data_IF_474190266309
#
_entry.id   IF_474190266309
#
_cell.length_a   1.000
_cell.length_b   1.000
_cell.length_c   1.000
_cell.angle_alpha   90.00
_cell.angle_beta   90.00
_cell.angle_gamma   90.00
#
_symmetry.space_group_name_H-M   'P 1'
#
loop_
_entity.id
_entity.type
_entity.pdbx_description
1 polymer ?
#
# COMPACT_ATOMS: atom_id res chain seq x y z
N UNK A 1 -2.65 -1.76 16.98
CA UNK A 1 -1.93 -1.92 16.22
C UNK A 1 -2.72 -1.98 14.67
N UNK A 2 -2.63 -0.74 13.49
CA UNK A 2 -3.60 -0.38 12.50
C UNK A 2 -3.04 -0.80 11.12
N UNK A 3 -4.06 -1.00 10.72
CA UNK A 3 -3.66 -1.43 9.25
C UNK A 3 -4.80 -0.40 8.56
N UNK A 4 -4.02 -0.35 7.15
CA UNK A 4 -4.28 1.08 6.43
C UNK A 4 -4.51 0.54 5.15
N UNK A 5 -5.81 -0.12 5.03
CA UNK A 5 -5.92 -0.51 3.26
C UNK A 5 -6.85 0.97 2.20
N UNK A 6 -6.01 0.99 1.24
CA UNK A 6 -6.60 2.10 0.16
C UNK A 6 -8.44 1.94 -0.21
N UNK A 7 -8.80 0.27 0.01
CA UNK A 7 -9.96 -0.31 -0.14
C UNK A 7 -11.36 -0.25 0.95
N UNK A 8 -11.87 0.16 0.50
CA UNK A 8 -12.94 -0.96 1.77
C UNK A 8 -13.27 -2.24 1.70
N UNK A 9 -13.28 -2.87 0.72
CA UNK A 9 -13.93 -4.13 0.45
C UNK A 9 -12.55 -5.19 0.98
N UNK A 10 -10.80 -4.79 0.55
CA UNK A 10 -10.00 -5.45 1.10
C UNK A 10 -9.93 -5.25 2.60
N UNK A 11 -10.44 -4.07 3.12
CA UNK A 11 -10.68 -4.16 4.70
C UNK A 11 -11.64 -5.07 5.51
N UNK A 12 -12.45 -5.32 4.91
CA UNK A 12 -13.27 -5.97 5.65
C UNK A 12 -12.64 -7.83 5.17
N UNK A 13 -12.31 -7.82 3.96
CA UNK A 13 -11.60 -9.13 3.84
C UNK A 13 -10.26 -9.27 4.91
N UNK A 14 -9.61 -8.77 5.16
CA UNK A 14 -8.56 -8.50 5.41
C UNK A 14 -8.75 -9.02 7.49
N UNK A 15 -9.88 -8.03 7.58
CA UNK A 15 -10.85 -7.93 9.14
C UNK A 15 -10.99 -9.62 9.04
N UNK A 16 -12.25 -9.83 8.45
CA UNK A 16 -12.31 -11.25 8.77
C UNK A 16 -11.21 -12.51 8.73
N UNK A 17 -10.72 -12.17 7.62
CA UNK A 17 -9.28 -13.24 7.91
C UNK A 17 -8.68 -13.31 9.11
N UNK A 18 -8.36 -11.95 9.25
CA UNK A 18 -7.09 -11.71 10.58
C UNK A 18 -7.79 -12.24 11.93
N UNK A 19 -9.14 -11.86 12.20
CA UNK A 19 -9.83 -12.12 13.36
C UNK A 19 -9.55 -14.23 13.79
N UNK A 20 -9.35 -14.79 12.91
CA UNK A 20 -9.48 -15.96 12.86
C UNK A 20 -7.69 -16.38 13.42
N UNK A 21 -6.65 -15.22 13.10
CA UNK A 21 -5.41 -15.73 13.28
C UNK A 21 -5.09 -14.65 14.53
N UNK A 22 -5.62 -13.55 14.78
CA UNK A 22 -4.94 -12.69 15.76
C UNK A 22 -6.36 -12.58 16.44
N UNK A 23 -6.85 -12.67 17.80
CA UNK A 23 -7.40 -12.15 18.77
C UNK A 23 -6.73 -11.19 20.03
N UNK A 24 -6.79 -10.02 18.86
CA UNK A 24 -6.38 -8.89 19.68
C UNK A 24 -7.11 -7.66 19.39
N UNK A 25 -8.56 -7.27 20.77
CA UNK A 25 -9.33 -6.30 20.50
C UNK A 25 -8.76 -5.15 20.51
N UNK A 26 -7.29 -4.96 20.05
CA UNK A 26 -6.90 -3.35 20.11
C UNK A 26 -6.76 -3.57 18.70
N UNK A 27 -6.90 -4.44 17.94
CA UNK A 27 -6.64 -4.77 16.34
C UNK A 27 -7.58 -2.94 15.59
N UNK A 28 -7.08 -2.35 14.76
CA UNK A 28 -7.96 -1.43 14.52
C UNK A 28 -7.32 -1.75 12.33
N UNK A 29 -8.35 -1.58 11.77
CA UNK A 29 -8.35 -1.88 10.23
C UNK A 29 -9.44 -0.89 9.95
N UNK A 30 -8.05 -0.01 9.47
CA UNK A 30 -9.40 1.60 9.03
C UNK A 30 -8.79 1.31 7.56
N UNK A 31 -9.22 2.70 6.64
CA UNK A 31 -8.72 2.82 4.82
C UNK A 31 -8.04 4.14 5.64
N UNK A 32 -7.07 4.69 4.23
CA UNK A 32 -6.59 5.88 4.60
C UNK A 32 -7.50 6.95 4.81
N UNK A 33 -8.23 6.83 4.12
CA UNK A 33 -9.60 8.44 4.47
C UNK A 33 -10.23 8.34 5.89
N UNK A 34 -9.73 6.95 6.64
CA UNK A 34 -10.46 7.39 8.03
C UNK A 34 -9.70 7.40 8.72
N UNK A 35 -8.38 6.96 8.66
CA UNK A 35 -7.14 7.65 9.28
C UNK A 35 -6.70 9.26 9.07
N UNK A 36 -7.24 9.58 8.73
CA UNK A 36 -7.01 11.30 8.60
C UNK A 36 -6.45 11.92 9.45
N UNK A 37 -4.90 12.08 10.23
CA UNK A 37 -4.98 13.35 11.27
C UNK A 37 -4.26 12.11 12.30
N UNK A 38 -5.02 10.64 11.94
CA UNK A 38 -4.13 10.04 13.10
C UNK A 38 -3.26 9.22 12.89
N UNK A 39 -2.48 8.84 13.67
CA UNK A 39 -1.33 7.79 13.24
C UNK A 39 -1.08 6.37 14.25
N UNK A 40 -0.39 5.03 13.76
CA UNK A 40 -0.39 3.76 13.87
C UNK A 40 0.86 3.37 14.33
N UNK A 41 0.95 2.46 14.96
CA UNK A 41 2.83 1.85 15.28
C UNK A 41 2.74 1.00 14.15
N UNK A 42 2.02 -0.15 13.44
CA UNK A 42 2.24 -0.96 12.14
C UNK A 42 1.09 -0.27 11.14
N UNK A 43 1.73 0.07 10.15
CA UNK A 43 0.96 0.68 8.81
C UNK A 43 0.49 -0.51 8.05
N UNK A 44 -0.21 -1.15 7.17
CA UNK A 44 0.04 -2.19 6.13
C UNK A 44 -0.93 -1.54 5.32
N UNK A 45 -0.49 -1.24 4.02
CA UNK A 45 -0.84 -0.91 2.96
C UNK A 45 -1.02 -1.35 1.76
N UNK A 46 -2.49 -1.74 1.36
CA UNK A 46 -2.74 -2.44 0.07
C UNK A 46 -2.15 -1.75 -1.47
N UNK A 47 -1.50 -1.31 -1.87
CA UNK A 47 -1.49 -0.65 -2.84
C UNK A 47 -1.47 -1.93 -4.19
N UNK A 48 -2.68 -2.50 -5.28
CA UNK A 48 -1.78 -3.61 -6.31
C UNK A 48 -3.05 -3.47 -7.82
N UNK A 49 -2.62 -3.77 -8.46
CA UNK A 49 -3.47 -4.20 -9.39
C UNK A 49 -4.43 -5.83 -9.48
N UNK A 50 -5.62 -5.69 -9.27
CA UNK A 50 -6.40 -7.14 -9.37
C UNK A 50 -6.89 -7.86 -10.36
N UNK A 51 -6.95 -7.24 -11.52
CA UNK A 51 -7.43 -7.89 -12.53
C UNK A 51 -6.09 -7.97 -13.52
N UNK A 52 -6.14 -8.38 -15.00
CA UNK A 52 -5.05 -8.16 -15.65
C UNK A 52 -5.89 -6.90 -16.65
N UNK A 53 -6.81 -6.93 -16.49
CA UNK A 53 -8.00 -5.70 -17.08
C UNK A 53 -8.02 -4.28 -16.38
N UNK A 54 -6.65 -3.99 -16.74
CA UNK A 54 -6.39 -2.32 -15.82
C UNK A 54 -7.19 -1.45 -16.34
N UNK A 55 -8.33 -0.73 -15.66
CA UNK A 55 -8.37 0.70 -16.06
C UNK A 55 -7.52 1.85 -15.70
N UNK A 56 -7.79 3.02 -16.37
CA UNK A 56 -7.37 4.38 -16.78
C UNK A 56 -7.81 5.13 -15.05
N UNK A 57 -8.57 4.82 -14.41
CA UNK A 57 -9.61 5.19 -13.53
C UNK A 57 -8.80 4.37 -12.59
N UNK A 58 -8.54 2.99 -12.10
CA UNK A 58 -7.83 2.26 -11.25
C UNK A 58 -6.16 3.10 -11.34
N UNK A 59 -5.89 3.13 -12.33
CA UNK A 59 -4.33 3.33 -12.63
C UNK A 59 -3.73 5.01 -12.16
N UNK A 60 -5.17 5.90 -12.03
CA UNK A 60 -5.15 7.30 -11.73
C UNK A 60 -5.51 7.07 -10.39
N UNK A 61 -6.24 6.64 -9.28
CA UNK A 61 -6.64 5.95 -8.03
C UNK A 61 -5.14 5.52 -7.08
N UNK A 62 -4.88 4.29 -7.87
CA UNK A 62 -3.48 3.95 -7.29
C UNK A 62 -2.33 4.67 -7.37
N UNK A 63 -2.04 5.58 -8.71
CA UNK A 63 -0.86 6.16 -8.51
C UNK A 63 -0.96 7.49 -7.64
N UNK A 64 -2.12 7.81 -6.56
CA UNK A 64 -2.64 8.82 -6.21
C UNK A 64 -1.68 9.44 -5.37
N UNK A 65 -0.65 10.41 -5.72
CA UNK A 65 0.38 10.37 -4.82
C UNK A 65 -0.12 11.01 -3.23
N UNK A 66 -1.31 11.62 -2.84
CA UNK A 66 -1.86 11.28 -1.60
C UNK A 66 -2.32 10.96 -1.11
N UNK A 67 -2.71 9.82 -1.30
CA UNK A 67 -2.74 8.91 -0.54
C UNK A 67 -1.87 8.09 -0.17
N UNK A 68 -0.99 7.96 -1.13
CA UNK A 68 0.79 7.35 -0.17
C UNK A 68 1.46 8.16 0.28
N UNK A 69 1.29 9.50 0.00
CA UNK A 69 1.87 10.41 1.07
C UNK A 69 1.27 10.28 2.87
N UNK A 70 -0.32 10.29 2.76
CA UNK A 70 -1.13 9.29 3.84
C UNK A 70 -0.45 8.27 4.27
N UNK A 71 -0.57 7.56 3.41
CA UNK A 71 0.02 5.98 3.86
C UNK A 71 1.74 6.03 5.03
N UNK A 72 2.34 6.21 4.12
CA UNK A 72 3.76 6.90 4.13
C UNK A 72 3.95 7.40 5.89
N UNK A 73 3.20 8.80 5.78
CA UNK A 73 3.22 9.24 7.07
C UNK A 73 2.37 8.35 7.91
N UNK A 74 1.78 7.81 8.31
CA UNK A 74 0.61 6.94 8.80
C UNK A 74 1.98 5.93 10.25
N UNK A 75 2.59 5.86 9.89
CA UNK A 75 3.56 4.95 10.38
C UNK A 75 4.44 5.33 11.44
N UNK A 76 4.35 5.10 12.69
CA UNK A 76 4.95 5.61 13.92
C UNK A 76 6.64 4.70 14.17
N UNK A 77 6.07 3.44 13.68
CA UNK A 77 7.23 2.28 13.94
C UNK A 77 7.75 1.44 12.30
N UNK A 78 6.39 0.75 11.83
CA UNK A 78 6.85 0.31 10.45
C UNK A 78 5.55 0.41 9.59
N UNK A 79 5.94 -0.06 8.45
CA UNK A 79 5.46 0.41 7.33
C UNK A 79 5.70 -1.10 6.49
N UNK A 80 4.13 -1.76 6.04
CA UNK A 80 4.26 -3.08 4.95
C UNK A 80 3.19 -2.65 3.93
N UNK A 81 3.88 -2.27 2.83
CA UNK A 81 3.46 -1.88 1.81
C UNK A 81 3.22 -3.22 0.69
N UNK A 82 1.91 -3.62 0.70
CA UNK A 82 1.54 -4.79 -0.52
C UNK A 82 1.26 -4.50 -2.03
N UNK A 83 2.31 -4.75 -2.81
CA UNK A 83 1.94 -4.33 -4.03
C UNK A 83 1.86 -5.30 -5.08
N UNK A 84 1.59 -5.04 -6.44
CA UNK A 84 1.87 -6.15 -7.44
C UNK A 84 2.77 -5.64 -8.49
N UNK A 85 3.17 -6.58 -8.94
CA UNK A 85 4.98 -6.25 -9.79
C UNK A 85 4.28 -5.47 -11.15
N UNK A 86 3.40 -5.76 -11.72
CA UNK A 86 2.73 -4.79 -12.67
C UNK A 86 2.35 -3.17 -11.87
N UNK A 87 2.46 -2.75 -10.97
CA UNK A 87 2.84 -1.44 -10.36
C UNK A 87 3.91 -1.34 -10.40
N UNK A 88 5.38 -2.15 -10.18
CA UNK A 88 6.27 -1.70 -9.80
C UNK A 88 6.81 -1.54 -11.53
N UNK A 89 6.76 -2.16 -12.24
CA UNK A 89 6.74 -2.36 -13.48
C UNK A 89 6.00 -2.50 -14.67
N UNK A 90 4.86 -0.59 -15.12
CA UNK A 90 4.13 -1.44 -15.52
C UNK A 90 4.54 -0.97 -16.64
N UNK A 91 3.65 -2.16 -18.13
CA UNK A 91 4.32 -1.88 -19.36
C UNK A 91 2.65 -1.32 -19.89
N UNK A 92 1.81 -0.28 -19.25
CA UNK A 92 1.42 0.32 -19.79
C UNK A 92 1.07 2.15 -20.91
N UNK A 93 1.03 1.59 -22.10
CA UNK A 93 1.76 3.46 -22.69
C UNK A 93 0.49 4.26 -21.63
N UNK A 94 -0.23 3.98 -21.69
CA UNK A 94 -1.45 5.32 -21.04
C UNK A 94 -0.78 5.89 -19.88
N UNK A 95 0.08 5.12 -18.81
CA UNK A 95 0.47 5.79 -17.34
C UNK A 95 1.92 6.77 -17.76
N UNK A 96 2.65 6.51 -19.04
CA UNK A 96 3.37 7.55 -19.84
C UNK A 96 2.73 8.70 -20.36
N UNK A 97 1.37 8.56 -21.32
CA UNK A 97 0.66 9.32 -21.51
C UNK A 97 -0.24 10.69 -20.53
N UNK A 98 -0.53 9.88 -19.29
CA UNK A 98 -0.79 10.76 -18.39
C UNK A 98 0.41 11.25 -17.59
N UNK A 99 0.78 12.53 -17.85
CA UNK A 99 1.49 13.85 -16.57
C UNK A 99 1.43 12.88 -14.82
N UNK A 100 0.02 12.80 -14.68
CA UNK A 100 -0.20 12.90 -13.12
C UNK A 100 -0.06 11.93 -12.73
N UNK A 101 0.01 10.26 -13.34
CA UNK A 101 0.14 8.80 -13.46
C UNK A 101 1.12 8.77 -13.46
N UNK A 102 2.18 9.15 -14.19
CA UNK A 102 3.86 9.27 -14.13
C UNK A 102 4.65 9.67 -13.04
N UNK A 103 4.29 11.17 -12.19
CA UNK A 103 4.98 11.73 -11.66
C UNK A 103 4.30 10.50 -10.37
N UNK A 104 3.09 9.88 -10.03
CA UNK A 104 2.89 8.80 -9.26
C UNK A 104 3.91 7.55 -9.16
N UNK A 105 3.79 7.32 -10.67
CA UNK A 105 5.01 5.80 -11.14
C UNK A 105 6.25 6.41 -10.49
N UNK A 106 6.92 7.50 -10.27
CA UNK A 106 8.29 8.11 -10.21
C UNK A 106 8.13 8.11 -8.75
N UNK A 107 7.41 8.58 -7.71
CA UNK A 107 7.15 8.82 -6.61
C UNK A 107 6.67 6.96 -5.94
N UNK A 108 6.51 6.43 -6.59
CA UNK A 108 6.40 5.16 -6.04
C UNK A 108 7.73 4.19 -6.38
N UNK A 109 8.62 4.50 -7.36
CA UNK A 109 9.76 4.00 -7.66
C UNK A 109 11.16 4.88 -6.97
N UNK A 110 11.02 6.07 -6.09
CA UNK A 110 11.11 6.70 -4.86
C UNK A 110 11.02 6.01 -3.80
N UNK A 111 9.80 5.56 -4.07
CA UNK A 111 9.14 4.89 -2.41
C UNK A 111 10.15 3.50 -2.30
N UNK A 112 10.60 2.92 -3.25
CA UNK A 112 11.08 1.55 -3.54
C UNK A 112 12.55 1.52 -3.17
N UNK A 113 12.92 2.19 -3.70
CA UNK A 113 14.17 2.73 -3.44
C UNK A 113 14.53 2.98 -1.97
N UNK A 114 14.01 3.77 -1.69
CA UNK A 114 13.84 4.10 -0.16
C UNK A 114 13.84 2.74 0.65
N UNK A 115 12.90 1.88 -0.04
CA UNK A 115 12.80 1.18 1.54
C UNK A 115 12.84 -0.68 1.41
N UNK A 116 13.05 -1.85 2.36
CA UNK A 116 13.52 -2.70 1.53
C UNK A 116 12.25 -3.49 1.27
N UNK A 117 12.61 -3.96 -0.18
CA UNK A 117 11.15 -4.95 -1.01
C UNK A 117 12.21 -6.05 -0.65
N UNK A 118 10.63 -6.73 -0.49
CA UNK A 118 10.65 -8.70 -0.29
C UNK A 118 9.46 -9.11 -1.76
N UNK A 119 10.06 -10.42 -2.16
CA UNK A 119 9.07 -10.86 -3.13
C UNK A 119 8.07 -11.86 -2.15
N UNK A 120 6.91 -11.78 -2.85
CA UNK A 120 6.08 -13.12 -2.17
C UNK A 120 5.61 -13.55 -3.05
N UNK A 121 5.82 -15.37 -3.91
CA UNK A 121 5.55 -15.62 -5.23
C UNK A 121 4.23 -17.04 -4.44
N UNK A 122 2.58 -16.23 -5.26
CA UNK A 122 1.78 -17.25 -5.07
C UNK A 122 1.32 -17.58 -6.90
N UNK A 123 0.65 -18.69 -6.28
CA UNK A 123 0.28 -19.41 -7.77
C UNK A 123 -0.77 -18.78 -8.67
N UNK A 124 -1.01 -17.65 -8.50
CA UNK A 124 -1.97 -16.71 -9.37
C UNK A 124 -1.93 -14.88 -9.65
N UNK A 125 -0.69 -14.53 -8.89
CA UNK A 125 -0.35 -12.94 -8.73
C UNK A 125 1.00 -12.93 -8.24
N UNK A 126 2.07 -12.77 -9.00
CA UNK A 126 3.16 -12.17 -7.89
C UNK A 126 2.78 -11.14 -7.36
N UNK A 127 3.53 -11.22 -5.73
CA UNK A 127 3.30 -9.42 -5.10
C UNK A 127 4.69 -9.09 -4.53
N UNK A 128 4.03 -8.22 -4.51
CA UNK A 128 5.69 -7.22 -3.56
C UNK A 128 5.60 -7.17 -2.51
N UNK A 129 6.52 -7.04 -1.46
CA UNK A 129 6.25 -6.04 -0.29
C UNK A 129 7.30 -5.33 0.03
N UNK A 130 7.12 -4.05 0.64
CA UNK A 130 8.02 -3.03 0.74
C UNK A 130 7.56 -2.83 2.07
N UNK A 131 9.26 -3.04 3.06
CA UNK A 131 8.99 -2.57 4.20
C UNK A 131 10.20 -1.80 4.60
N UNK A 132 9.20 -0.65 5.38
CA UNK A 132 10.18 0.00 6.05
C UNK A 132 9.70 0.04 7.93
N UNK A 133 11.26 0.24 8.18
CA UNK A 133 10.79 0.24 9.80
C UNK A 133 12.00 1.89 10.06
N UNK A 134 10.73 3.13 10.72
CA UNK A 134 11.16 4.24 10.97
C UNK A 134 12.00 3.91 12.59
N UNK A 135 13.36 4.07 12.27
CA UNK A 135 14.46 3.35 13.48
C UNK A 135 13.69 4.32 14.67
N UNK A 136 13.65 4.16 15.86
CA UNK A 136 13.43 4.95 17.08
C UNK A 136 14.69 5.60 16.98
N UNK A 137 14.10 6.92 16.95
CA UNK A 137 15.00 8.26 17.81
C UNK A 137 15.42 8.03 18.44
N UNK A 138 16.71 7.94 18.79
CA UNK A 138 17.62 7.72 20.01
C UNK A 138 16.81 8.94 21.31
N UNK A 139 16.52 9.21 22.82
CA UNK A 139 16.04 10.20 23.26
C UNK A 139 17.19 11.18 23.05
#
# INVERSE_FOLDING_TARGET
MDYLTPFRRQRLEIKSRLEHYIKNENLQINTVDKIQGQEADIVIACFGFFNINKTSKESKFLFEMNRWNVALSRAKSKLIVITTNEMLDPDDIEIFANKKISEGLEFFHMVKNMYKMYMIYKKKIPLSIIVKEKGGGKK
#
